data_IF_693486436756
#
_entry.id   IF_693486436756
#
_cell.length_a   1.000
_cell.length_b   1.000
_cell.length_c   1.000
_cell.angle_alpha   90.00
_cell.angle_beta   90.00
_cell.angle_gamma   90.00
#
_symmetry.space_group_name_H-M   'P 1'
#
loop_
_entity.id
_entity.type
_entity.pdbx_description
1 polymer ?
#
# COMPACT_ATOMS: atom_id res chain seq x y z
N UNK A 1 14.75 14.78 -5.92
CA UNK A 1 14.36 15.80 -4.56
C UNK A 1 13.92 14.61 -3.55
N UNK A 2 15.17 14.68 -2.64
CA UNK A 2 14.94 13.82 -1.58
C UNK A 2 13.43 14.28 0.05
N UNK A 3 12.56 14.74 -0.41
CA UNK A 3 11.89 15.39 0.76
C UNK A 3 10.63 14.10 1.03
N UNK A 4 10.65 13.26 1.89
CA UNK A 4 9.44 12.67 2.30
C UNK A 4 8.29 12.78 1.89
N UNK A 5 7.42 11.91 1.41
CA UNK A 5 6.04 12.00 1.00
C UNK A 5 4.88 10.81 1.70
N UNK A 6 4.09 11.12 1.72
CA UNK A 6 2.72 10.24 2.61
C UNK A 6 1.88 10.11 1.61
N UNK A 7 1.51 9.22 2.01
CA UNK A 7 0.69 8.29 0.60
C UNK A 7 -0.31 7.87 2.27
N UNK A 8 -1.70 8.61 1.94
CA UNK A 8 -2.69 8.46 2.43
C UNK A 8 -3.25 7.52 1.45
N UNK A 9 -3.91 5.78 1.94
CA UNK A 9 -4.50 4.86 0.92
C UNK A 9 -5.45 4.30 1.66
N UNK A 10 -6.90 4.35 0.75
CA UNK A 10 -7.36 3.12 1.18
C UNK A 10 -8.16 1.69 0.33
N UNK A 11 -8.02 0.73 0.66
CA UNK A 11 -7.76 -0.58 -0.14
C UNK A 11 -8.95 -1.43 -0.25
N UNK A 12 -9.43 -2.13 -0.78
CA UNK A 12 -10.42 -3.57 -1.07
C UNK A 12 -9.84 -4.48 -1.45
N UNK A 13 -10.15 -5.96 -1.43
CA UNK A 13 -9.78 -6.94 -1.74
C UNK A 13 -11.20 -6.97 -3.32
N UNK A 14 -10.31 -7.43 -4.23
CA UNK A 14 -10.94 -7.50 -5.65
C UNK A 14 -11.24 -9.08 -5.77
N UNK A 15 -12.60 -9.94 -6.33
CA UNK A 15 -12.74 -11.11 -6.49
C UNK A 15 -11.66 -12.02 -6.47
N UNK A 16 -10.25 -11.95 -6.92
CA UNK A 16 -9.44 -13.14 -7.20
C UNK A 16 -8.63 -13.33 -6.35
N UNK A 17 -8.52 -12.16 -5.53
CA UNK A 17 -8.28 -12.45 -3.87
C UNK A 17 -8.39 -13.04 -3.11
N UNK A 18 -9.88 -13.71 -3.18
CA UNK A 18 -10.39 -14.58 -2.52
C UNK A 18 -10.35 -16.38 -2.93
N UNK A 19 -10.10 -16.06 -4.08
CA UNK A 19 -9.42 -17.23 -4.95
C UNK A 19 -8.37 -17.81 -4.57
N UNK A 20 -7.11 -16.94 -3.91
CA UNK A 20 -5.87 -17.16 -3.22
C UNK A 20 -5.64 -18.21 -2.31
N UNK A 21 -5.06 -19.16 -2.47
CA UNK A 21 -4.47 -20.42 -0.39
C UNK A 21 -4.06 -19.03 0.57
N UNK A 22 -4.51 -19.62 1.35
CA UNK A 22 -3.22 -19.04 2.52
C UNK A 22 -1.57 -18.67 2.03
N UNK A 23 -0.97 -19.52 1.40
CA UNK A 23 0.16 -19.64 1.54
C UNK A 23 0.23 -18.71 0.29
N UNK A 24 -0.26 -18.32 -0.82
CA UNK A 24 -0.20 -17.50 -1.11
C UNK A 24 -0.79 -16.18 -1.50
N UNK A 25 -1.83 -15.54 -0.14
CA UNK A 25 -1.31 -14.39 0.29
C UNK A 25 -0.58 -13.96 1.03
N UNK A 26 -0.03 -15.36 1.73
CA UNK A 26 1.00 -14.60 2.67
C UNK A 26 2.31 -14.53 1.89
N UNK A 27 2.69 -15.08 0.81
CA UNK A 27 3.84 -14.65 0.02
C UNK A 27 3.71 -13.37 -1.08
N UNK A 28 2.63 -13.08 -1.28
CA UNK A 28 2.24 -11.80 -1.64
C UNK A 28 2.52 -10.55 -0.77
N UNK A 29 2.25 -10.94 0.42
CA UNK A 29 1.79 -9.64 1.67
C UNK A 29 3.83 -9.75 2.36
N UNK A 30 4.52 -10.99 2.10
CA UNK A 30 5.87 -10.75 2.44
C UNK A 30 6.73 -10.37 1.34
N UNK A 31 6.32 -10.15 -0.21
CA UNK A 31 6.63 -9.33 -1.31
C UNK A 31 6.39 -7.72 -0.97
N UNK A 32 5.24 -7.20 -0.44
CA UNK A 32 4.70 -5.93 -0.56
C UNK A 32 5.66 -5.25 0.74
N UNK A 33 5.81 -6.23 1.61
CA UNK A 33 6.51 -5.90 2.97
C UNK A 33 8.09 -5.76 3.16
N UNK A 34 8.44 -6.55 1.55
CA UNK A 34 9.93 -6.48 1.53
C UNK A 34 10.03 -5.21 0.64
N UNK A 35 9.55 -5.22 -0.67
CA UNK A 35 9.28 -3.69 -1.49
C UNK A 35 9.08 -2.68 -0.77
N UNK A 36 8.38 -2.44 0.84
CA UNK A 36 8.34 -1.66 1.18
C UNK A 36 9.48 -1.15 2.27
N UNK A 37 10.37 -2.47 2.59
CA UNK A 37 11.44 -2.37 3.83
C UNK A 37 12.71 -1.27 2.99
N UNK A 38 13.09 -2.54 1.58
CA UNK A 38 14.00 -1.92 0.17
C UNK A 38 13.62 -0.88 -0.35
N UNK A 39 12.96 0.15 0.47
CA UNK A 39 12.76 1.81 0.01
C UNK A 39 12.57 2.62 1.61
N UNK A 40 12.82 1.75 2.28
CA UNK A 40 12.57 2.50 3.92
C UNK A 40 11.22 3.55 4.21
N UNK A 41 9.96 2.70 3.73
CA UNK A 41 9.30 3.26 3.53
C UNK A 41 8.83 3.14 5.16
N UNK A 42 8.32 3.35 5.97
CA UNK A 42 7.28 3.24 7.32
C UNK A 42 5.98 3.54 7.06
N UNK A 43 5.11 2.34 7.28
CA UNK A 43 3.93 2.64 8.02
C UNK A 43 3.52 3.31 9.53
N UNK A 44 2.64 4.55 8.79
CA UNK A 44 2.57 4.75 10.12
C UNK A 44 1.16 4.88 11.15
N UNK A 45 0.25 4.20 9.75
CA UNK A 45 -1.00 3.73 10.74
C UNK A 45 -1.68 2.82 9.45
N UNK A 46 -2.30 1.62 10.19
CA UNK A 46 -2.60 0.71 9.40
C UNK A 46 -4.19 0.78 10.11
N UNK A 47 -5.46 0.51 9.45
CA UNK A 47 -6.37 0.38 9.98
C UNK A 47 -7.21 -0.66 9.11
N UNK A 48 -8.09 -1.75 9.82
CA UNK A 48 -9.42 -2.57 9.62
C UNK A 48 -10.29 -1.34 9.79
N UNK A 49 -11.44 -1.41 8.69
CA UNK A 49 -12.74 -0.71 8.28
C UNK A 49 -13.81 -1.44 7.59
N UNK A 50 -13.67 -2.45 7.77
CA UNK A 50 -14.08 -3.66 7.26
C UNK A 50 -15.82 -3.74 7.20
N UNK A 51 -15.61 -3.18 9.16
CA UNK A 51 -17.19 -3.17 10.05
C UNK A 51 -18.01 -1.89 9.28
N UNK A 52 -17.05 -1.03 8.50
CA UNK A 52 -17.90 0.25 8.52
C UNK A 52 -19.00 0.20 6.78
N UNK A 53 -19.75 0.73 6.98
CA UNK A 53 -20.80 0.67 5.54
C UNK A 53 -19.89 1.55 4.48
N UNK A 54 -18.59 1.58 4.56
CA UNK A 54 -18.07 2.48 3.43
C UNK A 54 -16.82 1.26 2.47
N UNK A 55 -16.74 1.62 0.98
CA UNK A 55 -16.66 0.52 -0.02
C UNK A 55 -15.36 0.15 0.73
N UNK A 56 -13.98 0.34 1.37
CA UNK A 56 -12.68 0.27 1.49
C UNK A 56 -12.94 -0.60 2.80
N UNK A 57 -11.90 -1.50 3.36
CA UNK A 57 -11.81 -2.71 3.76
C UNK A 57 -10.72 -2.36 5.06
N UNK A 58 -9.36 -1.48 4.19
CA UNK A 58 -8.29 -1.08 4.91
C UNK A 58 -8.30 0.39 4.32
N UNK A 59 -7.81 0.84 5.19
CA UNK A 59 -7.00 2.42 4.89
C UNK A 59 -6.11 2.45 5.99
N UNK A 60 -4.91 3.36 5.51
CA UNK A 60 -3.77 3.81 6.10
C UNK A 60 -2.95 5.28 5.86
N UNK A 61 -1.74 5.76 6.30
CA UNK A 61 -0.50 6.75 5.67
C UNK A 61 0.47 5.89 6.23
N UNK A 62 1.30 5.56 4.95
CA UNK A 62 3.06 5.49 4.53
C UNK A 62 3.62 6.50 4.32
N UNK A 63 4.73 6.45 5.14
CA UNK A 63 5.79 7.50 5.17
C UNK A 63 6.66 6.64 4.01
N UNK A 64 7.27 7.84 2.83
CA UNK A 64 8.31 7.14 2.30
C UNK A 64 9.34 7.87 1.95
N UNK A 65 10.89 8.15 1.81
CA UNK A 65 11.76 8.68 1.93
C UNK A 65 11.62 9.85 0.92
N UNK A 66 11.22 9.33 0.03
CA UNK A 66 10.97 10.50 -1.59
C UNK A 66 10.08 10.10 -2.17
N UNK A 67 9.52 10.71 -3.26
CA UNK A 67 8.83 10.26 -4.32
C UNK A 67 9.36 9.18 -5.10
N UNK A 68 10.71 9.30 -5.20
CA UNK A 68 11.28 8.29 -6.07
C UNK A 68 11.37 6.71 -5.63
N UNK A 69 11.41 6.70 -3.93
CA UNK A 69 11.08 5.16 -3.64
C UNK A 69 9.98 5.09 -3.67
N UNK A 70 8.86 6.04 -3.27
CA UNK A 70 7.49 5.70 -3.56
C UNK A 70 6.50 5.23 -5.30
N UNK A 71 7.64 5.35 -6.14
CA UNK A 71 7.46 5.05 -7.60
C UNK A 71 7.99 3.93 -7.65
N UNK A 72 9.22 3.32 -7.18
CA UNK A 72 10.21 2.00 -6.91
C UNK A 72 9.18 1.14 -6.18
N UNK A 73 8.53 1.05 -5.30
CA UNK A 73 7.55 0.40 -4.51
C UNK A 73 6.50 0.44 -5.18
N UNK A 74 5.49 1.43 -6.27
CA UNK A 74 4.84 1.32 -7.06
C UNK A 74 4.93 0.07 -8.17
N UNK A 75 6.42 0.28 -8.85
CA UNK A 75 6.58 -0.82 -9.30
C UNK A 75 6.75 -2.19 -9.29
N UNK A 76 7.39 -2.27 -8.20
CA UNK A 76 7.25 -3.61 -7.36
C UNK A 76 6.50 -4.14 -7.07
N UNK A 77 5.33 -3.44 -6.54
CA UNK A 77 3.86 -4.20 -6.68
C UNK A 77 3.02 -4.85 -8.00
N UNK A 78 3.66 -3.76 -9.10
CA UNK A 78 3.18 -4.35 -10.28
C UNK A 78 3.79 -5.70 -11.20
N UNK A 79 4.88 -5.42 -10.61
CA UNK A 79 5.63 -6.89 -10.72
C UNK A 79 5.17 -8.38 -9.95
N UNK A 80 4.51 -8.14 -9.05
CA UNK A 80 4.08 -9.29 -8.59
C UNK A 80 2.38 -9.12 -8.12
N UNK A 81 2.18 -8.46 -9.37
CA UNK A 81 0.45 -8.31 -9.81
C UNK A 81 -0.48 -7.94 -8.67
N UNK A 82 -0.16 -6.73 -8.29
CA UNK A 82 -0.97 -6.64 -6.92
C UNK A 82 -2.15 -5.69 -7.70
N UNK A 83 -2.21 -5.11 -8.19
CA UNK A 83 -3.80 -4.26 -8.74
C UNK A 83 -4.60 -5.02 -9.58
N UNK A 84 -4.16 -6.21 -9.53
CA UNK A 84 -5.11 -7.46 -9.79
C UNK A 84 -6.21 -7.80 -8.65
N UNK A 85 -4.89 -7.68 -7.55
CA UNK A 85 -6.26 -8.36 -6.27
C UNK A 85 -6.50 -7.23 -5.61
N UNK A 86 -6.41 -6.31 -5.74
CA UNK A 86 -6.28 -4.95 -4.60
C UNK A 86 -7.44 -4.00 -5.54
N UNK A 87 -8.45 -3.13 -4.79
CA UNK A 87 -8.56 -1.73 -5.69
C UNK A 87 -8.14 -1.02 -4.37
N UNK A 88 -7.91 0.31 -4.89
CA UNK A 88 -6.86 0.74 -4.15
C UNK A 88 -7.05 2.37 -4.44
N UNK A 89 -7.27 3.22 -3.54
CA UNK A 89 -7.23 4.94 -3.66
C UNK A 89 -6.40 5.23 -2.48
N UNK A 90 -5.49 6.01 -3.38
CA UNK A 90 -4.05 6.50 -2.54
C UNK A 90 -3.90 8.37 -3.34
N UNK A 91 -3.82 9.25 -2.25
CA UNK A 91 -3.01 10.49 -1.94
C UNK A 91 -2.00 10.97 -1.12
N UNK A 92 -1.21 11.44 -2.03
CA UNK A 92 0.51 11.84 -2.36
C UNK A 92 0.29 13.22 -1.71
N UNK A 93 0.59 13.28 -0.30
CA UNK A 93 1.11 14.72 -0.02
C UNK A 93 2.64 14.89 0.58
N UNK A 94 2.89 15.92 0.60
CA UNK A 94 4.44 16.58 1.21
C UNK A 94 3.76 16.97 2.92
N UNK A 95 5.07 17.17 3.92
CA UNK A 95 4.96 18.11 5.35
C UNK A 95 3.74 19.31 4.92
N UNK A 96 2.69 19.44 5.51
CA UNK A 96 2.64 21.06 4.95
C UNK A 96 3.16 21.60 5.97
N UNK A 97 3.69 23.41 5.71
CA UNK A 97 4.72 23.97 5.91
C UNK A 97 3.60 25.02 6.12
N UNK A 98 3.20 25.67 7.28
CA UNK A 98 2.05 26.91 7.65
C UNK A 98 2.73 28.20 7.31
#
# INVERSE_FOLDING_TARGET
MSQPVYVSFKMKAKEPWYQLSEDEKNAMMAQMNASMEAVGAESIVMCDCSWSSEPWQYFGVVKFPSLEALQKHRQDANGFDWPRYVDGHSIVGTEWQP
#
